data_IF_684306405782
#
_entry.id   IF_684306405782
#
_cell.length_a   1.000
_cell.length_b   1.000
_cell.length_c   1.000
_cell.angle_alpha   90.00
_cell.angle_beta   90.00
_cell.angle_gamma   90.00
#
_symmetry.space_group_name_H-M   'P 1'
#
loop_
_entity.id
_entity.type
_entity.pdbx_description
1 polymer ?
#
# COMPACT_ATOMS: atom_id res chain seq x y z
N UNK A 1 3.34 -5.88 -21.14
CA UNK A 1 4.66 -5.85 -20.39
C UNK A 1 5.65 -6.89 -21.00
N UNK A 2 6.22 -6.50 -21.70
CA UNK A 2 7.41 -7.76 -22.09
C UNK A 2 8.70 -8.19 -20.81
N UNK A 3 8.53 -9.71 -20.88
CA UNK A 3 9.44 -9.87 -19.77
C UNK A 3 8.93 -9.87 -18.41
N UNK A 4 8.15 -9.58 -18.06
CA UNK A 4 7.40 -9.42 -16.47
C UNK A 4 7.30 -10.85 -16.48
N UNK A 5 7.23 -11.36 -15.30
CA UNK A 5 7.14 -13.13 -14.66
C UNK A 5 6.50 -13.00 -13.18
N UNK A 6 6.86 -11.98 -12.67
CA UNK A 6 5.96 -11.42 -11.30
C UNK A 6 5.46 -10.59 -11.38
N UNK A 7 4.09 -10.68 -10.06
CA UNK A 7 3.85 -8.81 -10.47
C UNK A 7 3.89 -8.71 -9.08
N UNK A 8 3.91 -8.59 -8.16
CA UNK A 8 4.10 -7.60 -6.44
C UNK A 8 3.40 -6.39 -6.31
N UNK A 9 2.56 -6.75 -5.40
CA UNK A 9 1.20 -5.56 -4.83
C UNK A 9 1.20 -5.31 -3.87
N UNK A 10 1.06 -3.72 -3.19
CA UNK A 10 1.27 -4.04 -2.66
C UNK A 10 -0.26 -3.92 -1.52
N UNK A 11 -0.67 -3.88 -0.71
CA UNK A 11 -2.10 -4.34 0.54
C UNK A 11 -2.90 -3.13 0.23
N UNK A 12 -2.86 -2.44 1.08
CA UNK A 12 -3.55 -0.91 1.31
C UNK A 12 -3.84 -0.70 0.50
N UNK A 13 -5.25 0.16 0.14
CA UNK A 13 -4.98 1.33 -0.80
C UNK A 13 -4.65 1.03 -2.45
N UNK A 14 -4.36 -0.05 -2.53
CA UNK A 14 -4.21 -1.22 -3.71
C UNK A 14 -5.05 -2.47 -3.98
N UNK A 15 -5.02 -3.55 -2.87
CA UNK A 15 -6.01 -4.86 -2.92
C UNK A 15 -7.24 -4.28 -1.70
N UNK A 16 -6.64 -3.95 -0.94
CA UNK A 16 -7.78 -3.49 0.45
C UNK A 16 -8.22 -2.08 0.02
N UNK A 17 -9.54 -2.15 0.66
CA UNK A 17 -9.83 -0.78 0.85
C UNK A 17 -9.71 -0.39 2.66
N UNK A 18 -8.84 0.61 3.20
CA UNK A 18 -8.57 0.79 4.74
C UNK A 18 -9.48 1.80 4.87
N UNK A 19 -10.79 2.32 4.13
CA UNK A 19 -11.19 3.68 5.12
C UNK A 19 -12.00 3.51 5.92
N UNK A 20 -12.52 2.43 6.74
CA UNK A 20 -13.15 2.56 7.69
C UNK A 20 -12.07 2.01 8.89
N UNK A 21 -11.19 1.43 8.42
CA UNK A 21 -9.95 1.27 9.08
C UNK A 21 -9.34 2.55 9.82
N UNK A 22 -9.06 3.32 8.68
CA UNK A 22 -8.90 4.56 9.26
C UNK A 22 -9.77 5.43 9.93
N UNK A 23 -10.90 5.68 9.42
CA UNK A 23 -11.64 6.24 10.02
C UNK A 23 -12.18 5.64 11.60
N UNK A 24 -11.78 4.56 11.94
CA UNK A 24 -11.80 3.60 13.28
C UNK A 24 -10.33 4.44 13.93
N UNK A 25 -9.34 4.32 13.17
CA UNK A 25 -7.97 4.75 13.66
C UNK A 25 -8.45 6.35 14.29
N UNK A 26 -8.74 7.09 13.57
CA UNK A 26 -8.99 8.55 13.98
C UNK A 26 -10.55 8.70 15.08
N UNK A 27 -11.09 7.68 15.11
CA UNK A 27 -11.98 7.67 16.34
C UNK A 27 -11.42 7.41 18.00
N UNK A 28 -10.53 6.51 17.60
CA UNK A 28 -9.65 6.06 18.36
C UNK A 28 -8.88 7.14 19.43
N UNK A 29 -8.29 7.79 18.14
CA UNK A 29 -7.05 9.07 18.37
C UNK A 29 -7.82 10.11 19.37
N UNK A 30 -9.10 10.20 18.32
CA UNK A 30 -9.40 11.54 19.44
C UNK A 30 -10.11 11.07 20.83
N UNK A 31 -10.38 9.65 21.29
CA UNK A 31 -10.65 9.34 22.62
C UNK A 31 -9.57 9.37 23.58
N UNK A 32 -7.96 9.08 22.69
CA UNK A 32 -7.26 9.80 23.40
C UNK A 32 -6.28 10.91 24.00
N UNK A 33 -6.85 11.83 23.28
CA UNK A 33 -6.80 13.13 23.26
C UNK A 33 -7.38 13.79 23.84
N UNK A 34 -9.21 13.12 23.70
CA UNK A 34 -9.96 13.71 25.12
C UNK A 34 -9.61 13.30 26.19
N UNK A 35 -8.82 12.43 26.88
CA UNK A 35 -8.27 12.19 27.87
C UNK A 35 -7.03 13.27 28.39
N UNK A 36 -6.35 13.63 27.31
CA UNK A 36 -5.33 14.65 27.47
C UNK A 36 -5.59 15.82 27.62
N UNK A 37 -6.94 16.59 27.49
CA UNK A 37 -7.47 17.61 27.43
C UNK A 37 -7.64 18.34 25.98
N UNK A 38 -7.46 17.53 25.02
CA UNK A 38 -7.15 17.86 23.83
C UNK A 38 -8.99 17.63 23.59
N UNK A 39 -9.36 18.59 22.52
CA UNK A 39 -10.61 18.31 21.87
C UNK A 39 -10.58 18.57 20.04
N UNK A 40 -11.25 17.30 19.19
CA UNK A 40 -10.85 17.33 18.01
C UNK A 40 -12.04 16.66 17.44
N UNK A 41 -12.42 16.93 15.99
CA UNK A 41 -13.47 16.19 15.67
C UNK A 41 -12.78 15.32 14.39
N UNK A 42 -13.74 14.34 14.00
CA UNK A 42 -13.31 13.17 13.00
C UNK A 42 -12.84 13.75 12.09
N UNK A 43 -14.19 14.57 11.30
CA UNK A 43 -13.71 15.64 9.76
C UNK A 43 -12.36 16.43 10.32
N UNK A 44 -11.74 17.29 10.98
CA UNK A 44 -10.72 17.65 10.97
C UNK A 44 -9.51 16.64 10.82
N UNK A 45 -9.65 15.92 11.30
CA UNK A 45 -8.25 14.76 11.72
C UNK A 45 -8.44 14.21 10.09
N UNK A 46 -9.51 13.98 9.65
CA UNK A 46 -9.88 13.18 8.40
C UNK A 46 -9.48 14.19 7.30
N UNK A 47 -9.22 15.17 7.33
CA UNK A 47 -9.21 16.75 6.56
C UNK A 47 -7.64 17.03 6.42
N UNK A 48 -7.05 16.41 7.71
CA UNK A 48 -5.77 16.65 7.92
C UNK A 48 -4.97 15.56 7.24
N UNK A 49 -5.56 14.30 7.07
CA UNK A 49 -4.63 13.03 6.74
C UNK A 49 -5.03 13.59 5.16
N UNK A 50 -6.03 13.70 4.34
CA UNK A 50 -6.10 14.47 2.96
C UNK A 50 -4.57 15.62 2.95
N UNK A 51 -4.95 16.12 3.27
CA UNK A 51 -3.38 17.49 3.31
C UNK A 51 -1.93 17.00 3.44
N UNK A 52 -2.03 15.98 4.45
CA UNK A 52 -1.22 15.14 4.63
C UNK A 52 -0.90 14.82 3.40
N UNK A 53 -1.88 13.78 2.58
CA UNK A 53 -1.56 13.06 1.63
C UNK A 53 -1.30 14.06 0.16
N UNK A 54 -1.99 14.95 -0.39
CA UNK A 54 -1.83 16.22 -1.01
C UNK A 54 -0.45 17.01 -1.39
N UNK A 55 -0.06 17.00 0.26
CA UNK A 55 1.62 17.15 0.28
C UNK A 55 2.88 16.14 -0.18
N UNK A 56 2.13 15.01 -0.33
CA UNK A 56 3.11 14.46 -0.18
C UNK A 56 3.49 13.35 1.06
N UNK A 57 3.46 13.85 2.34
CA UNK A 57 3.42 13.31 3.19
C UNK A 57 3.14 11.70 3.37
N UNK A 58 3.23 11.07 4.52
CA UNK A 58 2.60 10.06 5.50
C UNK A 58 0.88 10.30 5.36
N UNK A 59 -0.15 10.07 5.10
CA UNK A 59 -1.31 10.80 5.27
C UNK A 59 -1.67 10.30 6.83
N UNK A 60 -1.72 9.39 7.43
CA UNK A 60 -1.81 9.15 9.07
C UNK A 60 -0.83 10.15 10.07
N UNK A 61 0.53 8.80 9.72
CA UNK A 61 1.50 10.00 11.20
C UNK A 61 1.89 11.44 10.71
N UNK A 62 2.11 11.62 9.26
CA UNK A 62 2.67 13.02 8.98
C UNK A 62 1.32 13.72 9.25
N UNK A 63 -0.33 13.54 8.92
CA UNK A 63 -0.99 14.17 9.79
C UNK A 63 -1.54 14.75 10.77
N UNK A 64 -0.68 13.73 11.85
CA UNK A 64 -0.94 13.79 13.22
C UNK A 64 0.31 14.42 12.98
N UNK A 65 1.59 14.50 13.38
CA UNK A 65 3.02 15.49 13.32
C UNK A 65 2.89 16.71 13.17
N UNK A 66 1.94 16.76 11.57
CA UNK A 66 1.74 18.33 11.09
C UNK A 66 0.37 19.04 12.39
N UNK A 67 -0.36 18.59 13.05
CA UNK A 67 -1.02 18.78 13.90
C UNK A 67 -0.99 18.90 15.24
N UNK A 68 0.55 18.41 16.09
CA UNK A 68 1.05 18.67 16.87
C UNK A 68 0.78 17.48 17.47
N UNK A 69 -0.23 16.56 17.21
CA UNK A 69 -0.57 15.25 17.75
C UNK A 69 0.47 14.48 18.07
N UNK A 70 1.34 13.75 19.36
CA UNK A 70 2.09 12.52 19.39
C UNK A 70 1.58 11.37 19.68
N UNK A 71 0.89 11.82 20.34
CA UNK A 71 -0.16 10.17 21.34
C UNK A 71 -1.49 10.53 19.97
N UNK A 72 -1.47 9.16 19.41
CA UNK A 72 -2.55 8.37 18.81
C UNK A 72 -2.61 7.17 18.49
N UNK A 73 -3.97 6.69 17.87
CA UNK A 73 -4.12 4.96 18.09
C UNK A 73 -3.38 4.36 17.35
N UNK A 74 -2.57 3.07 17.61
CA UNK A 74 -2.00 2.56 16.60
C UNK A 74 -3.25 1.72 15.49
N UNK A 75 -2.59 0.87 13.85
CA UNK A 75 -3.24 0.51 13.14
C UNK A 75 -3.37 -0.59 13.82
N UNK A 76 -4.56 -1.40 13.20
CA UNK A 76 -5.18 -2.30 13.83
C UNK A 76 -6.16 -3.17 12.80
N UNK A 77 -6.44 -2.79 11.48
CA UNK A 77 -6.64 -3.63 10.11
C UNK A 77 -8.47 -3.92 10.24
N UNK A 78 -8.72 -3.22 11.73
CA UNK A 78 -10.53 -3.68 11.80
C UNK A 78 -11.14 -3.04 11.17
N UNK A 79 -12.00 -3.56 9.93
CA UNK A 79 -13.17 -2.72 8.94
C UNK A 79 -11.85 -2.57 7.62
N UNK A 80 -10.98 -3.30 7.54
CA UNK A 80 -10.37 -3.49 6.34
C UNK A 80 -11.43 -4.61 5.00
N UNK A 81 -11.82 -4.06 4.17
CA UNK A 81 -12.18 -5.03 3.20
C UNK A 81 -11.58 -5.19 1.54
N UNK A 82 -11.41 -5.65 1.27
CA UNK A 82 -10.94 -6.23 -0.25
C UNK A 82 -11.71 -5.14 -1.10
N UNK A 83 -10.99 -4.46 -2.35
CA UNK A 83 -12.14 -4.05 -3.17
C UNK A 83 -12.61 -5.07 -3.82
N UNK A 84 -13.82 -4.98 -4.64
CA UNK A 84 -14.66 -5.89 -5.23
C UNK A 84 -14.20 -6.60 -6.07
N UNK A 85 -13.22 -5.93 -7.23
CA UNK A 85 -12.80 -6.48 -8.27
C UNK A 85 -11.67 -7.15 -7.78
N UNK A 86 -10.88 -6.76 -6.45
CA UNK A 86 -9.21 -7.77 -6.62
C UNK A 86 -9.03 -9.29 -6.87
N UNK A 87 -10.42 -9.66 -6.32
CA UNK A 87 -9.93 -11.72 -6.32
C UNK A 87 -10.10 -11.93 -7.55
N UNK A 88 -11.29 -11.13 -8.53
CA UNK A 88 -11.36 -11.65 -10.00
C UNK A 88 -10.31 -11.28 -11.01
N UNK A 89 -9.62 -10.39 -10.63
CA UNK A 89 -8.50 -9.28 -11.17
C UNK A 89 -7.14 -10.54 -10.72
N UNK A 90 -7.04 -10.85 -9.60
CA UNK A 90 -5.79 -11.79 -9.32
C UNK A 90 -6.00 -13.17 -9.45
N UNK A 91 -6.97 -13.55 -9.40
CA UNK A 91 -7.33 -15.16 -10.56
C UNK A 91 -7.07 -15.04 -11.76
N UNK A 92 -7.53 -13.97 -12.38
CA UNK A 92 -7.15 -14.12 -13.50
C UNK A 92 -5.52 -14.13 -13.96
N UNK A 93 -4.85 -12.97 -13.24
CA UNK A 93 -3.62 -12.62 -13.69
C UNK A 93 -2.79 -13.80 -12.97
N UNK A 94 -3.03 -14.79 -11.98
CA UNK A 94 -2.44 -16.05 -11.52
C UNK A 94 -2.09 -17.04 -12.40
N UNK A 95 -2.90 -16.85 -13.42
CA UNK A 95 -2.67 -17.34 -14.76
C UNK A 95 -1.50 -17.68 -15.44
N UNK A 96 -0.91 -16.25 -15.51
CA UNK A 96 0.19 -16.09 -16.51
C UNK A 96 1.46 -15.97 -16.12
N UNK A 97 1.04 -15.68 -14.60
CA UNK A 97 2.04 -14.14 -13.38
C UNK A 97 2.28 -15.26 -12.53
N UNK A 98 3.25 -15.00 -11.66
CA UNK A 98 3.45 -15.26 -10.12
C UNK A 98 2.91 -13.74 -9.62
N UNK A 99 2.13 -14.14 -8.75
CA UNK A 99 1.91 -12.92 -7.66
C UNK A 99 2.57 -12.83 -6.23
N UNK A 100 2.99 -12.09 -5.82
CA UNK A 100 3.51 -11.62 -4.69
C UNK A 100 3.24 -10.53 -3.50
N UNK A 101 3.79 -9.57 -2.12
CA UNK A 101 3.01 -9.02 -1.73
C UNK A 101 4.56 -8.55 -1.60
N UNK A 102 4.86 -7.00 -1.28
CA UNK A 102 6.04 -6.50 -0.56
C UNK A 102 5.07 -5.18 -0.28
N UNK A 103 4.87 -5.09 1.00
CA UNK A 103 3.81 -4.47 1.76
C UNK A 103 3.93 -3.84 3.58
N UNK A 104 3.81 -2.67 3.38
CA UNK A 104 4.49 -1.87 4.82
C UNK A 104 2.66 -2.41 5.45
N UNK A 105 3.21 -3.81 6.56
CA UNK A 105 2.08 -3.81 6.85
C UNK A 105 2.39 -4.52 8.16
N UNK A 106 1.16 -4.77 9.30
CA UNK A 106 1.54 -5.78 10.51
C UNK A 106 1.82 -7.01 10.40
N UNK A 107 2.23 -7.79 11.69
CA UNK A 107 2.11 -8.85 11.65
C UNK A 107 0.56 -9.77 11.37
N UNK A 108 0.90 -10.96 11.17
CA UNK A 108 -0.01 -11.77 10.50
C UNK A 108 -0.52 -11.22 9.00
N UNK A 109 0.15 -10.64 7.84
CA UNK A 109 -0.37 -10.24 7.12
C UNK A 109 -0.93 -11.48 5.83
N UNK A 110 -0.40 -12.08 5.75
CA UNK A 110 -0.55 -13.63 5.15
C UNK A 110 -1.32 -14.52 5.45
N UNK A 111 -1.75 -14.28 6.40
CA UNK A 111 -3.03 -15.10 7.44
C UNK A 111 -4.10 -13.79 6.85
N UNK A 112 -4.55 -12.97 7.23
CA UNK A 112 -5.59 -12.10 6.51
C UNK A 112 -5.37 -11.90 5.22
N UNK A 113 -4.31 -12.17 4.46
CA UNK A 113 -4.80 -12.53 3.07
C UNK A 113 -5.42 -13.98 2.64
N UNK A 114 -5.46 -14.68 3.32
CA UNK A 114 -6.19 -16.21 3.28
C UNK A 114 -7.59 -16.08 3.89
N UNK A 115 -7.63 -14.68 4.78
CA UNK A 115 -8.98 -14.65 5.47
C UNK A 115 -10.14 -13.92 4.61
N UNK A 116 -9.45 -13.27 3.43
CA UNK A 116 -9.83 -11.86 2.79
C UNK A 116 -9.88 -13.24 1.26
N UNK A 117 -9.50 -14.47 1.28
CA UNK A 117 -9.76 -15.69 0.56
C UNK A 117 -9.11 -15.25 -0.90
N UNK A 118 -7.77 -14.78 -1.06
CA UNK A 118 -6.97 -14.50 -1.85
C UNK A 118 -5.46 -15.07 -1.27
N UNK A 119 -5.25 -15.34 -0.43
CA UNK A 119 -3.74 -15.83 0.39
C UNK A 119 -3.38 -16.51 -0.51
N UNK A 120 -4.15 -18.14 -1.18
CA UNK A 120 -3.70 -19.01 -1.83
C UNK A 120 -2.68 -18.49 -3.51
N UNK A 121 -3.22 -17.06 -3.72
CA UNK A 121 -3.04 -16.60 -5.27
C UNK A 121 -1.46 -16.18 -5.01
N UNK A 122 -1.04 -15.91 -3.94
CA UNK A 122 0.50 -15.44 -3.85
C UNK A 122 1.18 -16.61 -3.90
N UNK A 123 2.16 -16.61 -4.18
CA UNK A 123 3.18 -17.27 -4.26
C UNK A 123 4.51 -16.73 -2.88
N UNK A 124 4.43 -15.45 -2.57
CA UNK A 124 5.11 -15.10 -1.84
C UNK A 124 5.00 -13.82 -1.62
N UNK A 125 5.07 -13.71 -0.13
CA UNK A 125 4.43 -12.74 0.82
C UNK A 125 5.35 -11.94 1.75
N UNK A 126 5.44 -10.86 1.51
CA UNK A 126 7.12 -9.96 2.43
C UNK A 126 5.79 -8.85 3.17
N UNK A 127 5.12 -8.61 4.59
CA UNK A 127 5.49 -7.91 5.11
C UNK A 127 6.44 -7.20 6.42
N UNK A 128 6.85 -5.73 6.10
CA UNK A 128 7.75 -4.81 7.21
C UNK A 128 7.92 -5.37 7.98
N UNK A 129 6.57 -6.09 8.73
CA UNK A 129 7.02 -6.13 10.28
C UNK A 129 7.34 -7.75 10.40
N UNK A 130 6.80 -8.59 9.78
CA UNK A 130 7.56 -9.88 9.55
C UNK A 130 9.40 -9.58 8.97
N UNK A 131 9.43 -9.17 8.19
CA UNK A 131 10.54 -8.64 7.55
C UNK A 131 11.61 -8.13 8.11
N UNK A 132 11.13 -6.96 9.34
CA UNK A 132 12.13 -6.02 10.25
C UNK A 132 12.24 -4.98 9.22
N UNK A 133 12.03 -4.69 8.43
CA UNK A 133 12.18 -3.71 7.22
C UNK A 133 11.17 -2.80 6.98
N UNK A 134 11.07 -2.03 6.03
CA UNK A 134 9.84 -1.70 5.48
C UNK A 134 10.47 -0.44 4.46
N UNK A 135 9.55 0.13 3.39
CA UNK A 135 9.19 0.81 1.99
C UNK A 135 9.54 2.20 2.86
N UNK A 136 10.07 3.08 1.89
CA UNK A 136 10.87 2.74 1.05
C UNK A 136 12.12 2.03 0.69
N UNK A 137 12.54 1.46 2.15
CA UNK A 137 13.89 0.49 2.16
C UNK A 137 13.65 -0.05 0.92
N UNK A 138 15.45 0.04 -0.32
CA UNK A 138 15.50 -1.11 -1.33
C UNK A 138 15.74 -2.31 -0.79
N UNK A 139 16.09 -2.75 0.72
CA UNK A 139 16.12 -3.95 0.83
C UNK A 139 15.00 -5.11 0.87
N UNK A 140 14.00 -4.31 1.20
CA UNK A 140 12.44 -4.67 1.09
C UNK A 140 12.41 -5.65 0.19
N UNK A 141 12.52 -4.65 -0.94
CA UNK A 141 12.61 -5.47 -2.57
C UNK A 141 13.63 -6.07 -3.00
N UNK A 142 14.74 -5.66 -3.22
CA UNK A 142 15.56 -6.50 -3.31
C UNK A 142 15.78 -7.93 -2.34
N UNK A 143 15.06 -8.16 -1.20
CA UNK A 143 14.48 -9.62 -0.75
C UNK A 143 13.49 -10.39 -1.44
N UNK A 144 12.63 -9.76 -1.86
CA UNK A 144 11.54 -10.09 -2.89
C UNK A 144 11.83 -10.88 -3.77
N UNK A 145 13.15 -9.79 -4.69
CA UNK A 145 13.60 -10.29 -5.82
C UNK A 145 14.16 -11.50 -5.51
N UNK A 146 15.04 -11.65 -4.28
CA UNK A 146 16.13 -13.20 -4.41
C UNK A 146 15.04 -14.01 -3.88
N UNK A 147 14.01 -13.95 -2.92
CA UNK A 147 13.29 -15.28 -2.73
C UNK A 147 12.61 -15.13 -4.40
N UNK A 148 12.13 -14.49 -5.00
CA UNK A 148 11.44 -15.08 -6.20
C UNK A 148 12.09 -15.54 -6.85
N UNK A 149 13.32 -15.40 -7.05
CA UNK A 149 14.53 -15.88 -7.95
C UNK A 149 14.53 -15.25 -9.31
N UNK A 150 14.33 -13.77 -9.35
CA UNK A 150 13.93 -13.08 -10.63
C UNK A 150 15.03 -11.89 -10.37
N UNK A 151 15.22 -11.49 -11.64
CA UNK A 151 15.55 -10.44 -12.40
C UNK A 151 14.57 -9.25 -12.18
N UNK A 152 15.31 -7.86 -11.97
CA UNK A 152 14.34 -6.42 -11.21
C UNK A 152 13.16 -6.16 -12.51
N UNK A 153 13.79 -6.10 -13.47
CA UNK A 153 12.99 -6.44 -15.13
C UNK A 153 12.08 -7.36 -15.38
N UNK A 154 11.98 -8.28 -14.32
CA UNK A 154 11.09 -9.46 -15.27
C UNK A 154 10.11 -9.58 -14.12
N UNK A 155 10.27 -8.30 -12.88
CA UNK A 155 9.21 -7.91 -11.93
C UNK A 155 8.38 -6.34 -12.20
N UNK A 156 7.40 -6.40 -11.88
CA UNK A 156 6.58 -5.51 -11.59
C UNK A 156 5.30 -5.17 -10.50
N UNK A 157 6.46 -3.91 -9.98
CA UNK A 157 5.48 -3.46 -8.73
C UNK A 157 4.36 -2.42 -8.94
N UNK A 158 3.17 -3.14 -8.57
CA UNK A 158 1.80 -2.64 -8.31
C UNK A 158 1.70 -2.36 -6.89
N UNK A 159 1.28 -0.59 -6.90
CA UNK A 159 1.04 0.17 -5.14
C UNK A 159 -0.07 1.70 -5.13
N UNK A 160 -0.20 2.06 -5.01
CA UNK A 160 -0.41 3.41 -4.58
C UNK A 160 0.17 4.37 -4.16
N UNK A 161 1.06 4.49 -3.76
CA UNK A 161 2.21 5.10 -3.37
C UNK A 161 3.48 5.54 -3.81
N UNK A 162 3.42 6.73 -4.68
CA UNK A 162 4.16 7.03 -5.49
C UNK A 162 6.22 6.90 -5.22
N UNK A 163 5.80 7.43 -3.50
CA UNK A 163 7.07 6.92 -2.62
C UNK A 163 7.13 6.08 -2.40
N UNK A 164 6.68 5.48 -1.46
CA UNK A 164 6.30 3.87 -1.01
C UNK A 164 7.07 2.63 -2.04
N UNK A 165 6.28 3.00 -2.99
CA UNK A 165 5.94 1.70 -3.99
C UNK A 165 7.04 1.90 -5.22
N UNK A 166 6.67 2.85 -5.84
CA UNK A 166 6.88 3.21 -7.09
C UNK A 166 8.24 3.92 -7.29
N UNK A 167 8.29 4.66 -6.61
CA UNK A 167 10.06 5.45 -6.85
C UNK A 167 11.36 4.15 -5.77
N UNK A 168 11.14 3.56 -5.16
CA UNK A 168 12.16 2.29 -4.78
C UNK A 168 12.07 1.03 -5.64
N UNK A 169 10.88 0.53 -6.40
CA UNK A 169 10.80 -0.27 -7.38
C UNK A 169 11.58 -0.14 -8.38
N UNK A 170 11.29 1.16 -9.17
CA UNK A 170 11.90 1.73 -10.32
C UNK A 170 13.18 1.97 -10.04
N UNK A 171 13.69 2.64 -9.15
CA UNK A 171 15.45 2.82 -8.88
C UNK A 171 16.16 1.32 -8.65
N UNK A 172 15.46 0.15 -8.24
CA UNK A 172 15.91 -1.18 -9.15
C UNK A 172 15.73 -1.76 -10.17
N UNK A 173 14.87 -0.88 -11.07
CA UNK A 173 14.81 -1.48 -12.68
C UNK A 173 13.38 -2.33 -12.67
N UNK A 174 13.22 -2.48 -11.83
CA UNK A 174 11.52 -3.05 -12.30
C UNK A 174 10.17 -1.99 -12.89
N UNK A 175 9.68 -2.38 -13.21
CA UNK A 175 8.61 -2.26 -13.86
C UNK A 175 7.47 -1.34 -12.87
N UNK A 176 6.79 -0.70 -13.20
CA UNK A 176 5.83 -0.38 -12.10
C UNK A 176 4.38 0.38 -12.87
N UNK A 177 3.50 0.04 -11.98
CA UNK A 177 2.19 0.17 -11.99
C UNK A 177 1.61 0.91 -10.69
N UNK A 178 0.83 2.84 -10.88
CA UNK A 178 0.07 3.36 -9.89
C UNK A 178 -0.85 2.65 -9.82
N UNK A 179 -1.46 2.77 -9.11
CA UNK A 179 -3.06 2.29 -8.67
C UNK A 179 -3.64 3.62 -8.26
N UNK A 180 -4.18 4.90 -8.27
CA UNK A 180 -4.78 5.79 -8.09
C UNK A 180 -6.34 5.59 -6.95
N UNK A 181 -5.99 4.88 -5.89
CA UNK A 181 -7.04 4.03 -5.16
C UNK A 181 -7.02 4.71 -3.33
N UNK A 182 -7.58 5.20 -3.07
CA UNK A 182 -7.21 5.59 -1.42
C UNK A 182 -6.51 6.85 -1.17
N UNK A 183 -6.39 7.16 -0.55
CA UNK A 183 -5.61 8.34 0.24
C UNK A 183 -4.05 8.28 -0.32
N UNK A 184 -3.72 7.14 -0.70
CA UNK A 184 -2.26 7.90 -1.46
C UNK A 184 -2.23 7.25 -3.11
N UNK A 185 -3.47 7.38 -3.39
CA UNK A 185 -4.01 7.75 -4.98
C UNK A 185 -4.35 9.30 -4.53
N UNK A 186 -4.47 10.46 -3.46
CA UNK A 186 -4.50 11.81 -3.77
C UNK A 186 -2.75 12.03 -3.80
N UNK A 187 -1.53 11.42 -3.52
CA UNK A 187 -0.02 11.71 -3.60
C UNK A 187 0.29 12.46 -4.57
N UNK A 188 1.03 13.37 -4.99
CA UNK A 188 1.77 14.10 -5.86
C UNK A 188 2.38 13.43 -6.22
N UNK A 189 2.98 13.64 -7.75
CA UNK A 189 4.24 13.06 -8.20
C UNK A 189 5.06 13.76 -8.32
N UNK A 190 5.65 13.82 -7.35
CA UNK A 190 6.86 15.22 -7.38
C UNK A 190 8.11 15.50 -8.43
N UNK A 191 8.69 14.13 -8.70
CA UNK A 191 9.69 14.23 -9.16
C UNK A 191 9.38 13.06 -10.07
N UNK A 192 10.75 12.53 -11.49
CA UNK A 192 10.68 11.72 -11.94
C UNK A 192 10.70 10.26 -11.98
N UNK A 193 11.32 9.90 -10.53
CA UNK A 193 11.31 8.43 -10.22
C UNK A 193 9.95 8.53 -9.25
N UNK A 194 9.19 9.07 -9.08
CA UNK A 194 8.03 8.86 -9.04
C UNK A 194 7.15 8.44 -9.97
N UNK A 195 7.12 8.62 -11.16
CA UNK A 195 6.20 8.89 -12.29
C UNK A 195 6.80 7.15 -12.35
N UNK A 196 5.33 6.18 -12.61
CA UNK A 196 5.33 5.20 -13.03
C UNK A 196 5.22 5.03 -14.51
N UNK A 197 5.40 3.71 -14.77
CA UNK A 197 5.09 3.47 -16.09
C UNK A 197 4.19 3.33 -16.56
N UNK A 198 3.48 3.38 -16.01
CA UNK A 198 1.32 2.96 -16.22
C UNK A 198 0.99 3.47 -15.20
N UNK A 199 -0.32 4.58 -15.22
CA UNK A 199 -1.19 4.92 -13.85
C UNK A 199 -2.45 3.69 -14.41
N UNK A 200 -3.43 3.74 -13.52
CA UNK A 200 -4.28 2.98 -13.55
C UNK A 200 -5.68 3.48 -12.02
N UNK A 201 -6.58 3.81 -12.85
CA UNK A 201 -8.01 3.82 -11.47
C UNK A 201 -8.50 2.99 -11.08
N UNK A 202 -8.41 1.93 -11.81
CA UNK A 202 -8.93 0.35 -11.11
C UNK A 202 -7.80 -0.54 -11.17
N UNK A 203 -7.79 -1.68 -10.31
CA UNK A 203 -7.52 -2.50 -10.64
C UNK A 203 -7.71 -3.66 -11.82
N UNK A 204 -8.92 -3.73 -12.00
CA UNK A 204 -9.24 -4.13 -13.74
C UNK A 204 -8.43 -3.61 -14.76
N UNK A 205 -8.35 -2.04 -14.80
CA UNK A 205 -7.24 -1.85 -15.75
C UNK A 205 -6.24 -2.68 -16.00
N UNK A 206 -5.50 -3.13 -14.66
CA UNK A 206 -4.17 -3.58 -14.75
C UNK A 206 -3.88 -5.04 -15.81
N UNK A 207 -5.28 -5.84 -16.28
CA UNK A 207 -5.46 -6.96 -17.06
C UNK A 207 -5.07 -6.56 -18.84
N UNK A 208 -5.62 -5.12 -19.41
CA UNK A 208 -5.08 -4.63 -20.12
C UNK A 208 -3.63 -4.67 -20.34
N UNK A 209 -2.60 -3.92 -19.34
CA UNK A 209 -1.41 -3.50 -19.57
C UNK A 209 -0.50 -4.80 -19.26
N UNK A 210 -1.15 -5.75 -18.94
CA UNK A 210 0.10 -7.14 -18.60
C UNK A 210 -0.13 -8.39 -19.28
#
# INVERSE_FOLDING_TARGET
MKNVKWLFFDVGGTLVDETASFRRRVMRTIEIQKRLGNTYTPEFLEEAMKRSALAGGSYFRGAMKNIGISDFAPYDCIGEVLYPEAKDVLTALAKNYRLGIIANQPMGTEKRLYEYGIGQLFSLVLSSAEEGMEKPEPVLFLRALSRAGCAPHEACMIGDRPDNDIAPAKALGMRTVRITQGLGGLMPVQNEAMQAHATIKKLQELLALV
#
